data_IF_530504384231
#
_entry.id   IF_530504384231
#
_cell.length_a   1.000
_cell.length_b   1.000
_cell.length_c   1.000
_cell.angle_alpha   90.00
_cell.angle_beta   90.00
_cell.angle_gamma   90.00
#
_symmetry.space_group_name_H-M   'P 1'
#
loop_
_entity.id
_entity.type
_entity.pdbx_description
1 polymer ?
#
# COMPACT_ATOMS: atom_id res chain seq x y z
N UNK A 1 33.24 -5.70 13.88
CA UNK A 1 31.98 -5.36 12.58
C UNK A 1 30.57 -6.09 12.32
N UNK A 2 29.70 -5.49 12.35
CA UNK A 2 28.27 -6.44 12.54
C UNK A 2 27.80 -5.98 10.94
N UNK A 3 27.09 -7.08 10.01
CA UNK A 3 26.75 -6.60 8.77
C UNK A 3 24.89 -6.95 9.26
N UNK A 4 24.20 -5.79 8.52
CA UNK A 4 22.63 -5.11 8.59
C UNK A 4 22.38 -5.87 7.18
N UNK A 5 21.21 -6.49 7.13
CA UNK A 5 20.25 -6.54 5.93
C UNK A 5 19.05 -6.39 6.13
N UNK A 6 18.92 -5.38 5.90
CA UNK A 6 17.25 -4.62 5.71
C UNK A 6 16.55 -3.97 4.89
N UNK A 7 15.17 -4.24 4.92
CA UNK A 7 14.23 -4.25 4.10
C UNK A 7 13.33 -3.20 4.35
N UNK A 8 12.76 -2.17 3.48
CA UNK A 8 12.21 -1.22 4.05
C UNK A 8 11.03 -1.01 2.78
N UNK A 9 10.16 -0.65 3.22
CA UNK A 9 8.87 -0.53 2.91
C UNK A 9 7.54 1.06 3.32
N UNK A 10 6.75 1.18 2.72
CA UNK A 10 5.79 2.36 2.79
C UNK A 10 4.85 1.77 2.94
N UNK A 11 4.19 1.90 4.08
CA UNK A 11 2.54 1.51 5.01
C UNK A 11 2.20 2.46 4.50
N UNK A 12 0.96 2.69 3.64
CA UNK A 12 -0.11 3.94 3.01
C UNK A 12 -0.76 4.19 4.00
N UNK A 13 -1.38 2.60 4.44
CA UNK A 13 -2.73 3.12 5.05
C UNK A 13 -2.52 4.05 6.84
N UNK A 14 -1.29 3.87 7.22
CA UNK A 14 -0.79 4.19 8.37
C UNK A 14 0.21 5.87 8.16
N UNK A 15 0.82 5.88 6.80
CA UNK A 15 1.57 7.32 6.42
C UNK A 15 3.09 7.07 7.52
N UNK A 16 3.48 5.35 7.61
CA UNK A 16 4.64 5.58 8.00
C UNK A 16 5.46 4.25 6.91
N UNK A 17 6.76 4.49 7.35
CA UNK A 17 8.33 3.97 6.85
C UNK A 17 8.26 2.64 7.57
N UNK A 18 7.84 1.46 7.46
CA UNK A 18 8.39 0.33 8.53
C UNK A 18 9.70 -0.93 7.77
N UNK A 19 10.47 -0.97 8.36
CA UNK A 19 11.72 -1.99 8.19
C UNK A 19 11.54 -3.40 8.95
N UNK A 20 12.26 -4.31 8.23
CA UNK A 20 12.71 -5.47 8.97
C UNK A 20 13.95 -5.80 8.55
N UNK A 21 15.17 -6.14 9.56
CA UNK A 21 16.58 -6.10 10.12
C UNK A 21 16.95 -7.63 10.04
N UNK A 22 17.90 -7.78 9.78
CA UNK A 22 18.43 -9.37 10.13
C UNK A 22 20.25 -8.85 10.77
N UNK A 23 20.43 -8.44 11.82
CA UNK A 23 21.98 -8.49 12.25
C UNK A 23 22.91 -9.79 12.33
N UNK A 24 24.22 -9.78 11.94
CA UNK A 24 24.68 -10.76 12.20
C UNK A 24 26.42 -10.07 12.42
N UNK A 25 27.17 -10.74 13.44
CA UNK A 25 28.29 -10.63 13.41
C UNK A 25 28.71 -11.31 12.09
N UNK A 26 30.01 -10.49 11.99
CA UNK A 26 30.71 -10.47 10.27
C UNK A 26 29.78 -10.47 9.10
N UNK A 27 29.46 -11.82 8.61
CA UNK A 27 28.36 -12.28 7.69
C UNK A 27 26.64 -12.37 7.90
N UNK A 28 26.29 -12.03 8.16
CA UNK A 28 24.50 -12.51 7.40
C UNK A 28 24.14 -13.79 6.56
N UNK A 29 23.54 -14.81 6.97
CA UNK A 29 23.42 -16.00 6.33
C UNK A 29 22.84 -16.07 5.02
N UNK A 30 23.27 -15.94 4.27
CA UNK A 30 22.65 -16.06 2.86
C UNK A 30 21.91 -17.04 2.54
N UNK A 31 21.07 -18.25 3.44
CA UNK A 31 20.15 -18.89 3.42
C UNK A 31 19.09 -18.42 4.14
N UNK A 32 19.06 -17.63 5.49
CA UNK A 32 18.30 -16.62 5.78
C UNK A 32 17.62 -15.43 5.23
N UNK A 33 18.29 -14.70 4.20
CA UNK A 33 18.34 -13.58 3.31
C UNK A 33 17.71 -14.10 2.14
N UNK A 34 17.93 -15.42 1.70
CA UNK A 34 17.46 -16.08 0.44
C UNK A 34 15.93 -16.08 0.43
N UNK A 35 15.71 -16.52 1.67
CA UNK A 35 14.07 -17.57 1.94
C UNK A 35 13.55 -15.91 2.25
N UNK A 36 13.86 -15.39 2.80
CA UNK A 36 13.43 -13.92 3.23
C UNK A 36 12.63 -12.90 1.78
N UNK A 37 13.78 -12.97 0.59
CA UNK A 37 13.38 -12.21 -0.32
C UNK A 37 12.87 -13.14 -1.44
N UNK A 38 12.22 -14.55 -1.57
CA UNK A 38 11.44 -15.40 -1.94
C UNK A 38 10.22 -14.88 -1.58
N UNK A 39 10.02 -14.91 -0.03
CA UNK A 39 9.07 -14.42 0.79
C UNK A 39 8.32 -13.26 -0.11
N UNK A 40 8.81 -12.09 0.24
CA UNK A 40 9.00 -10.82 -0.15
C UNK A 40 8.61 -11.19 -1.88
N UNK A 41 9.30 -11.52 -2.98
CA UNK A 41 9.02 -11.86 -3.93
C UNK A 41 7.31 -11.87 -4.37
N UNK A 42 6.47 -13.06 -3.53
CA UNK A 42 4.75 -13.10 -3.30
C UNK A 42 4.30 -12.31 -3.52
N UNK A 43 4.35 -11.04 -2.75
CA UNK A 43 4.28 -9.97 -2.08
C UNK A 43 3.85 -8.85 -3.17
N UNK A 44 4.23 -9.07 -4.22
CA UNK A 44 4.09 -8.01 -5.59
C UNK A 44 4.04 -7.00 -5.08
N UNK A 45 4.67 -5.98 -4.13
CA UNK A 45 4.95 -4.12 -4.30
C UNK A 45 6.51 -3.96 -4.70
N UNK A 46 6.34 -3.22 -5.52
CA UNK A 46 7.38 -2.33 -6.14
C UNK A 46 8.33 -1.56 -5.53
N UNK A 47 8.02 -1.10 -3.94
CA UNK A 47 8.37 -0.17 -2.99
C UNK A 47 9.23 -0.66 -2.02
N UNK A 48 9.37 -1.91 -2.28
CA UNK A 48 10.58 -2.64 -0.99
C UNK A 48 11.81 -2.41 -2.13
N UNK A 49 12.27 -1.24 -0.62
CA UNK A 49 13.92 -1.71 -0.66
C UNK A 49 14.75 -2.94 0.11
N UNK A 50 16.04 -2.74 -0.82
CA UNK A 50 17.11 -3.39 0.20
C UNK A 50 18.07 -2.27 -0.03
N UNK A 51 18.66 -2.78 1.60
CA UNK A 51 20.12 -2.37 2.17
C UNK A 51 20.71 -3.09 2.60
N UNK A 52 21.81 -3.15 2.32
CA UNK A 52 23.26 -3.47 3.45
C UNK A 52 24.26 -2.88 4.01
N UNK A 53 23.93 -2.08 5.13
CA UNK A 53 25.23 -1.70 5.60
C UNK A 53 26.07 -2.34 7.00
N UNK A 54 26.85 -1.75 7.48
CA UNK A 54 27.76 -2.27 8.30
C UNK A 54 28.05 -1.37 9.54
N UNK A 55 28.22 -1.74 10.82
CA UNK A 55 28.10 -0.89 12.07
C UNK A 55 28.80 -1.68 13.15
N UNK A 56 29.42 -0.64 13.67
CA UNK A 56 29.36 -1.12 15.45
C UNK A 56 28.96 -2.04 16.27
N UNK A 57 27.71 -2.13 16.16
CA UNK A 57 27.17 -3.33 17.11
C UNK A 57 25.75 -3.51 16.15
N UNK A 58 25.14 -4.36 16.21
CA UNK A 58 24.03 -5.19 16.07
C UNK A 58 22.67 -4.78 16.35
N UNK A 59 22.40 -3.04 16.72
CA UNK A 59 21.49 -2.56 17.40
C UNK A 59 21.16 -1.43 15.76
N UNK A 60 19.70 -1.58 16.28
CA UNK A 60 19.07 -0.42 15.31
C UNK A 60 19.51 0.85 15.56
N UNK A 61 20.20 1.31 16.51
CA UNK A 61 20.68 2.62 16.81
C UNK A 61 21.73 2.93 16.45
N UNK A 62 22.65 1.82 16.34
CA UNK A 62 23.90 2.08 15.48
C UNK A 62 23.68 2.41 13.75
N UNK A 63 22.39 1.83 13.36
CA UNK A 63 22.05 2.10 12.03
C UNK A 63 21.58 3.59 11.76
N UNK A 64 21.05 3.77 12.61
CA UNK A 64 20.36 5.36 12.51
C UNK A 64 21.43 6.51 12.42
N UNK A 65 23.09 6.33 13.60
CA UNK A 65 23.71 6.63 13.80
C UNK A 65 24.32 6.90 12.61
N UNK A 66 24.88 5.72 11.90
CA UNK A 66 25.13 5.55 10.66
C UNK A 66 24.47 6.35 9.50
N UNK A 67 23.41 6.42 9.40
CA UNK A 67 22.68 6.93 8.16
C UNK A 67 21.28 7.31 8.86
N UNK A 68 21.02 8.98 8.62
CA UNK A 68 19.53 9.38 9.05
C UNK A 68 18.64 8.96 8.21
N UNK A 69 18.68 8.52 7.27
CA UNK A 69 17.34 8.17 6.54
C UNK A 69 16.78 6.65 6.93
N UNK A 70 17.46 6.40 7.98
CA UNK A 70 16.49 5.29 9.14
C UNK A 70 15.87 5.89 10.26
N UNK A 71 15.66 6.66 10.26
CA UNK A 71 15.30 7.58 11.76
C UNK A 71 13.96 7.77 11.44
N UNK A 72 13.32 7.19 11.01
CA UNK A 72 11.40 7.26 10.24
C UNK A 72 11.44 5.88 9.93
N UNK A 73 12.11 4.72 9.98
CA UNK A 73 11.81 3.19 10.00
C UNK A 73 11.48 2.44 11.16
N UNK A 74 10.26 2.80 10.70
CA UNK A 74 9.38 1.35 12.00
C UNK A 74 9.90 -0.05 11.76
N UNK A 75 11.07 -0.24 12.93
CA UNK A 75 11.19 -2.00 12.60
C UNK A 75 10.59 -2.63 13.70
N UNK A 76 10.01 -4.04 12.36
CA UNK A 76 8.88 -4.83 12.79
C UNK A 76 9.77 -5.53 14.09
N UNK A 77 9.17 -6.66 14.66
CA UNK A 77 10.18 -7.38 15.52
C UNK A 77 10.31 -8.72 15.12
N UNK A 78 9.26 -8.84 13.95
CA UNK A 78 9.77 -10.37 12.77
C UNK A 78 9.48 -10.55 11.53
N UNK A 79 9.78 -10.82 10.68
CA UNK A 79 9.43 -10.78 9.39
C UNK A 79 8.08 -11.49 9.54
N UNK A 80 7.47 -12.07 9.20
CA UNK A 80 5.98 -12.60 9.53
C UNK A 80 4.76 -10.84 10.18
N UNK A 81 5.45 -10.26 11.02
CA UNK A 81 4.69 -9.28 11.73
C UNK A 81 4.64 -8.10 9.98
N UNK A 82 6.37 -8.21 9.22
CA UNK A 82 6.24 -6.75 8.51
C UNK A 82 5.50 -7.34 6.92
N UNK A 83 5.30 -9.11 6.58
CA UNK A 83 4.87 -9.55 5.58
C UNK A 83 3.38 -9.61 5.80
N UNK A 84 3.01 -9.48 7.40
CA UNK A 84 1.52 -9.47 7.30
C UNK A 84 1.19 -7.69 7.56
N UNK A 85 1.62 -6.76 7.83
CA UNK A 85 1.50 -5.29 7.68
C UNK A 85 1.86 -5.27 5.96
N UNK A 86 2.09 -5.66 5.11
CA UNK A 86 2.75 -5.02 3.49
C UNK A 86 1.46 -5.81 3.10
N UNK A 87 0.92 -6.79 3.16
CA UNK A 87 -0.04 -7.88 2.75
C UNK A 87 -1.25 -6.80 3.13
N UNK A 88 -1.76 -6.35 4.81
CA UNK A 88 -2.99 -6.07 4.67
C UNK A 88 -3.23 -4.56 3.78
N UNK A 89 -1.96 -3.76 4.14
CA UNK A 89 -2.05 -2.47 3.05
C UNK A 89 -2.14 -2.67 1.61
N UNK A 90 -2.37 -4.05 1.00
CA UNK A 90 -2.62 -3.86 -0.77
C UNK A 90 -4.51 -3.95 -1.01
N UNK A 91 -4.84 -4.07 0.77
CA UNK A 91 -6.51 -4.30 0.67
C UNK A 91 -6.70 -3.19 0.47
N UNK A 92 -7.31 -2.58 -1.09
CA UNK A 92 -8.52 -1.93 -1.44
C UNK A 92 -9.39 -1.60 -1.06
N UNK A 93 -9.69 -0.75 -0.27
CA UNK A 93 -11.23 -0.42 0.26
C UNK A 93 -12.48 0.21 -0.73
N UNK A 94 -13.79 0.06 -0.68
CA UNK A 94 -14.69 0.71 -1.65
C UNK A 94 -14.70 2.58 -1.46
N UNK A 95 -14.45 2.69 -0.08
CA UNK A 95 -14.00 3.70 0.21
C UNK A 95 -12.93 4.10 -0.81
N UNK A 96 -11.43 4.06 -0.58
CA UNK A 96 -10.34 4.35 -1.59
C UNK A 96 -10.76 4.74 -2.89
N UNK A 97 -11.27 3.61 -3.43
CA UNK A 97 -12.02 4.15 -4.84
C UNK A 97 -13.08 5.32 -4.50
N UNK A 98 -13.45 4.98 -3.86
CA UNK A 98 -14.52 6.00 -4.17
C UNK A 98 -13.75 7.51 -3.63
N UNK A 99 -12.94 7.79 -2.97
CA UNK A 99 -11.89 8.95 -2.39
C UNK A 99 -11.03 9.41 -3.71
N UNK A 100 -10.82 8.33 -4.92
CA UNK A 100 -9.95 8.17 -5.73
C UNK A 100 -10.65 8.69 -7.22
N UNK A 101 -12.38 8.47 -7.42
CA UNK A 101 -12.98 9.59 -7.91
C UNK A 101 -13.30 11.07 -7.58
N UNK A 102 -13.58 11.18 -6.07
CA UNK A 102 -13.43 12.35 -5.58
C UNK A 102 -12.02 13.15 -5.91
N UNK A 103 -10.88 12.89 -5.69
CA UNK A 103 -9.77 13.57 -6.31
C UNK A 103 -9.60 13.78 -7.79
N UNK A 104 -10.23 13.40 -8.58
CA UNK A 104 -10.52 13.85 -10.31
C UNK A 104 -11.59 14.46 -10.33
N UNK A 105 -12.51 14.85 -10.08
CA UNK A 105 -13.91 15.83 -9.98
C UNK A 105 -14.81 15.15 -8.51
N UNK A 106 -15.47 16.73 -8.07
CA UNK A 106 -16.46 16.43 -7.03
C UNK A 106 -17.67 15.43 -7.99
N UNK A 107 -18.38 14.73 -6.79
CA UNK A 107 -19.17 13.54 -7.27
C UNK A 107 -20.31 13.62 -6.00
N UNK A 108 -21.58 13.80 -5.93
CA UNK A 108 -22.65 13.19 -5.39
C UNK A 108 -22.45 11.82 -4.40
N UNK A 109 -23.04 11.71 -3.60
CA UNK A 109 -23.17 10.45 -3.15
C UNK A 109 -23.69 9.06 -4.06
N UNK A 110 -24.64 9.61 -4.70
CA UNK A 110 -25.26 8.17 -5.67
C UNK A 110 -24.09 8.31 -6.97
N UNK A 111 -23.54 8.96 -7.53
CA UNK A 111 -22.74 9.14 -8.71
C UNK A 111 -21.67 8.36 -8.10
N UNK A 112 -21.19 8.87 -6.83
CA UNK A 112 -20.11 7.60 -6.05
C UNK A 112 -20.20 6.05 -6.46
N UNK A 113 -21.40 5.72 -5.70
CA UNK A 113 -22.51 4.40 -6.17
C UNK A 113 -22.08 3.95 -6.93
N UNK A 114 -22.50 4.24 -7.95
CA UNK A 114 -22.45 4.01 -9.41
C UNK A 114 -20.99 3.83 -10.13
N UNK A 115 -20.41 4.45 -9.97
CA UNK A 115 -19.32 4.73 -10.15
C UNK A 115 -17.97 3.60 -9.59
N UNK A 116 -18.32 3.26 -8.54
CA UNK A 116 -17.63 2.03 -8.05
C UNK A 116 -18.46 1.21 -8.16
N UNK A 117 -19.62 1.20 -8.22
CA UNK A 117 -20.16 -0.60 -8.69
C UNK A 117 -19.48 -0.64 -10.07
N UNK A 118 -19.45 0.01 -10.91
CA UNK A 118 -18.98 -0.13 -12.03
C UNK A 118 -17.21 -0.39 -12.56
N UNK A 119 -16.68 0.67 -11.53
CA UNK A 119 -15.18 0.00 -11.54
C UNK A 119 -15.11 -1.38 -10.77
N UNK A 120 -15.76 -1.88 -9.88
CA UNK A 120 -15.63 -3.18 -9.58
C UNK A 120 -16.27 -4.18 -10.47
N UNK A 121 -17.33 -4.34 -10.85
CA UNK A 121 -17.78 -5.14 -12.21
C UNK A 121 -16.69 -5.07 -13.10
N UNK A 122 -15.97 -3.87 -13.89
CA UNK A 122 -15.62 -4.18 -14.81
C UNK A 122 -14.11 -4.84 -14.44
N UNK A 123 -13.59 -4.72 -13.19
CA UNK A 123 -12.23 -5.12 -12.70
C UNK A 123 -12.86 -6.56 -12.33
N UNK A 124 -13.93 -7.34 -11.92
CA UNK A 124 -14.07 -8.48 -11.54
C UNK A 124 -14.19 -9.00 -13.17
N UNK A 125 -14.84 -8.57 -14.18
CA UNK A 125 -15.01 -9.11 -15.45
C UNK A 125 -13.75 -9.45 -16.06
N UNK A 126 -12.84 -8.26 -15.72
CA UNK A 126 -11.27 -8.65 -16.56
C UNK A 126 -10.46 -9.33 -16.12
N UNK A 127 -10.25 -9.55 -14.10
CA UNK A 127 -9.33 -10.06 -13.73
C UNK A 127 -9.72 -11.22 -13.15
N UNK A 128 -11.17 -11.75 -12.94
CA UNK A 128 -11.98 -12.91 -12.11
C UNK A 128 -11.64 -12.73 -10.87
N UNK A 129 -11.23 -11.59 -9.86
CA UNK A 129 -10.75 -11.14 -9.10
C UNK A 129 -11.66 -10.36 -8.26
N UNK A 130 -12.20 -9.91 -6.95
CA UNK A 130 -12.67 -8.87 -6.33
C UNK A 130 -11.65 -7.69 -6.17
N UNK A 131 -12.77 -6.23 -6.41
CA UNK A 131 -11.98 -5.07 -6.37
C UNK A 131 -11.17 -4.60 -4.56
N UNK A 132 -12.79 -5.19 -3.96
CA UNK A 132 -12.78 -4.92 -2.60
C UNK A 132 -13.43 -5.89 -1.90
N UNK A 133 -13.60 -5.83 -0.20
CA UNK A 133 -14.03 -7.10 -0.09
C UNK A 133 -15.86 -6.66 0.53
N UNK A 134 -15.84 -5.68 0.56
CA UNK A 134 -17.04 -4.74 0.88
C UNK A 134 -18.22 -5.08 0.30
N UNK A 135 -19.78 -5.81 0.99
CA UNK A 135 -20.62 -6.22 0.58
C UNK A 135 -21.25 -5.25 -0.82
N UNK A 136 -21.75 -5.56 -1.76
CA UNK A 136 -22.37 -5.17 -2.96
C UNK A 136 -24.11 -5.96 -2.79
N UNK A 137 -25.12 -4.63 -2.10
CA UNK A 137 -26.45 -5.07 -1.77
C UNK A 137 -27.41 -4.33 -2.45
N UNK A 138 -28.44 -5.12 -3.44
CA UNK A 138 -29.33 -4.96 -4.31
C UNK A 138 -30.38 -4.05 -3.79
N UNK A 139 -30.67 -2.37 -3.83
CA UNK A 139 -31.05 -1.93 -3.35
C UNK A 139 -32.25 -1.35 -4.37
N UNK A 140 -33.78 -0.89 -3.71
CA UNK A 140 -34.62 -0.37 -4.99
C UNK A 140 -34.41 0.66 -6.09
N UNK A 141 -33.23 1.11 -6.08
CA UNK A 141 -32.71 1.84 -6.76
C UNK A 141 -31.15 1.68 -7.16
N UNK A 142 -30.49 0.62 -7.17
CA UNK A 142 -30.16 -0.16 -8.01
C UNK A 142 -28.59 -0.89 -6.29
N UNK A 143 -27.54 -1.25 -7.07
CA UNK A 143 -26.58 -1.58 -6.37
C UNK A 143 -26.13 -0.48 -5.10
N UNK A 144 -25.90 -0.96 -4.03
CA UNK A 144 -25.38 -0.10 -2.87
C UNK A 144 -24.61 -0.85 -1.91
N UNK A 145 -22.80 -0.36 -2.26
CA UNK A 145 -22.03 -0.30 -0.84
C UNK A 145 -22.58 0.28 0.33
N UNK A 146 -22.92 -0.22 1.26
CA UNK A 146 -23.52 -0.01 2.28
C UNK A 146 -22.63 1.08 3.34
N UNK A 147 -21.01 0.24 3.59
CA UNK A 147 -20.36 1.34 3.97
C UNK A 147 -20.18 2.39 3.53
N UNK A 148 -19.65 2.53 2.59
CA UNK A 148 -19.94 4.18 1.14
C UNK A 148 -21.33 5.05 1.38
N UNK A 149 -22.80 3.61 2.03
CA UNK A 149 -23.49 5.02 1.91
C UNK A 149 -23.68 5.19 3.27
N UNK A 150 -23.21 4.69 4.33
CA UNK A 150 -23.16 5.28 5.57
C UNK A 150 -22.26 6.12 5.81
N UNK A 151 -21.16 6.31 5.20
CA UNK A 151 -20.23 7.26 4.85
C UNK A 151 -20.66 9.04 4.43
N UNK A 152 -21.18 8.44 3.49
CA UNK A 152 -21.72 10.29 2.38
C UNK A 152 -23.08 9.95 2.37
N UNK A 153 -23.98 9.30 2.80
CA UNK A 153 -25.36 9.73 2.88
C UNK A 153 -25.52 11.14 3.26
N UNK A 154 -24.93 11.28 4.48
CA UNK A 154 -24.69 13.11 4.43
C UNK A 154 -25.06 14.15 4.09
N UNK A 155 -24.35 13.80 2.84
CA UNK A 155 -24.22 14.45 1.83
C UNK A 155 -25.25 14.99 0.74
N UNK A 156 -26.26 13.78 0.78
CA UNK A 156 -27.85 13.99 -0.09
C UNK A 156 -27.39 14.30 -1.13
N UNK A 157 -28.15 14.93 -1.96
CA UNK A 157 -27.75 15.61 -3.20
C UNK A 157 -26.45 16.15 -3.72
N UNK A 158 -25.85 16.72 -2.50
CA UNK A 158 -24.70 17.64 -2.62
C UNK A 158 -23.46 17.23 -3.23
N UNK A 159 -22.55 17.63 -4.08
CA UNK A 159 -21.41 17.39 -4.25
C UNK A 159 -20.61 17.62 -3.65
N UNK A 160 -19.80 16.15 -3.30
CA UNK A 160 -18.71 16.10 -2.28
C UNK A 160 -17.15 16.58 -2.80
N UNK A 161 -16.90 17.41 -2.22
CA UNK A 161 -15.60 17.73 -2.54
C UNK A 161 -14.55 17.48 -1.51
N UNK A 162 -13.27 16.80 -2.47
CA UNK A 162 -12.20 16.79 -0.95
C UNK A 162 -11.56 18.11 -0.99
N UNK A 163 -11.41 18.41 0.69
CA UNK A 163 -10.49 19.42 1.27
C UNK A 163 -9.31 19.89 0.62
N UNK A 164 -8.75 18.68 0.06
CA UNK A 164 -7.45 18.80 -0.57
C UNK A 164 -7.32 19.67 -1.96
N UNK A 165 -7.06 20.86 -2.23
CA UNK A 165 -6.98 21.49 -3.58
C UNK A 165 -6.16 21.04 -4.81
N UNK A 166 -5.97 19.69 -4.31
CA UNK A 166 -4.96 18.98 -5.16
C UNK A 166 -5.65 18.05 -6.38
N UNK A 167 -6.00 19.03 -7.67
CA UNK A 167 -6.50 18.23 -8.62
C UNK A 167 -5.34 17.05 -8.91
N UNK A 168 -5.72 15.63 -9.07
CA UNK A 168 -4.68 14.98 -9.64
C UNK A 168 -4.95 14.77 -10.96
N UNK A 169 -3.91 14.67 -11.85
CA UNK A 169 -3.92 14.76 -13.47
C UNK A 169 -3.54 13.57 -13.42
N UNK A 170 -3.93 12.66 -13.80
CA UNK A 170 -3.28 11.39 -14.56
C UNK A 170 -2.93 11.59 -15.82
N UNK A 171 -2.02 12.13 -15.67
CA UNK A 171 -0.87 12.02 -17.19
C UNK A 171 -0.69 10.51 -17.14
N UNK A 172 -0.18 10.26 -18.48
CA UNK A 172 -0.42 8.24 -19.03
C UNK A 172 0.50 7.96 -17.84
N UNK A 173 0.10 6.79 -17.38
CA UNK A 173 0.86 5.88 -16.09
C UNK A 173 2.08 5.49 -17.05
N UNK A 174 2.57 5.62 -16.88
CA UNK A 174 4.28 5.57 -16.97
C UNK A 174 4.32 4.22 -16.37
N UNK A 175 4.62 2.90 -16.85
CA UNK A 175 5.28 2.04 -16.02
C UNK A 175 6.33 2.38 -15.52
N UNK A 176 6.88 2.08 -14.45
CA UNK A 176 7.62 2.53 -13.45
C UNK A 176 8.97 2.04 -14.71
N UNK A 177 10.09 2.61 -14.71
CA UNK A 177 11.54 2.28 -15.17
C UNK A 177 12.37 1.54 -14.94
N UNK A 178 11.47 0.87 -14.06
CA UNK A 178 12.29 -0.73 -13.96
C UNK A 178 12.05 -1.77 -14.60
N UNK A 179 10.80 -1.56 -15.34
CA UNK A 179 9.99 -3.20 -16.21
C UNK A 179 11.11 -2.79 -17.35
N UNK A 180 11.43 -1.47 -17.95
CA UNK A 180 11.83 -1.02 -19.15
C UNK A 180 13.13 -1.22 -19.35
N UNK A 181 14.15 -1.78 -17.92
CA UNK A 181 15.29 -2.03 -17.74
C UNK A 181 15.87 -3.77 -18.35
N UNK A 182 14.52 -4.48 -18.06
CA UNK A 182 14.30 -5.61 -17.90
C UNK A 182 14.36 -6.29 -19.97
N UNK A 183 14.52 -5.35 -20.88
CA UNK A 183 14.39 -6.02 -21.77
C UNK A 183 15.46 -5.65 -22.99
#
# INVERSE_FOLDING_TARGET
>A
MYQHFILIASVYTKGARVGFQISEKDRVDRERIKSVLDRISEINRADIGVHFLFTESDSWQSVIELDSFFEDVVICGDFGEFEKLLSSDLKITAIDVAKFFLSMQSFSHLQLQKLVYIAYKEYLLKYDRKLFQEKIIAYKYGPVVEEMYRQFKEFGSSSIKMEDDETYVLEDIALPQAIGRMM
#
